data_IF_326543051326
#
_entry.id   IF_326543051326
#
_cell.length_a   1.000
_cell.length_b   1.000
_cell.length_c   1.000
_cell.angle_alpha   90.00
_cell.angle_beta   90.00
_cell.angle_gamma   90.00
#
_symmetry.space_group_name_H-M   'P 1'
#
loop_
_entity.id
_entity.type
_entity.pdbx_description
1 polymer ?
#
# COMPACT_ATOMS: atom_id res chain seq x y z
N UNK A 1 -6.23 14.00 16.18
CA UNK A 1 -5.84 12.91 15.46
C UNK A 1 -4.62 13.95 14.64
N UNK A 2 -3.11 13.30 14.59
CA UNK A 2 -2.08 13.44 13.61
C UNK A 2 -2.59 13.14 12.34
N UNK A 3 -2.22 14.36 11.49
CA UNK A 3 -2.70 14.11 10.16
C UNK A 3 -1.52 14.97 9.45
N UNK A 4 -1.26 14.70 8.32
CA UNK A 4 -0.28 15.04 7.43
C UNK A 4 -0.49 15.23 6.16
N UNK A 5 -0.69 16.39 5.50
CA UNK A 5 -1.10 16.96 4.29
C UNK A 5 -0.14 17.38 3.59
N UNK A 6 -0.23 16.59 2.28
CA UNK A 6 0.18 17.15 0.84
C UNK A 6 -0.09 17.76 -0.08
N UNK A 7 0.29 18.94 -0.53
CA UNK A 7 0.38 20.05 -1.41
C UNK A 7 1.37 20.02 -2.77
N UNK A 8 0.48 19.86 -3.86
CA UNK A 8 1.83 20.35 -5.04
C UNK A 8 0.84 19.56 -6.72
N UNK A 9 1.48 20.50 -7.38
CA UNK A 9 1.00 20.44 -8.78
C UNK A 9 1.36 18.95 -9.41
N UNK A 10 2.51 18.06 -9.04
CA UNK A 10 3.02 17.07 -9.31
C UNK A 10 2.39 16.06 -9.06
N UNK A 11 1.66 15.78 -7.35
CA UNK A 11 1.44 14.75 -7.18
C UNK A 11 0.80 13.41 -7.58
N UNK A 12 -0.24 13.92 -8.73
CA UNK A 12 -0.73 12.91 -9.19
C UNK A 12 0.37 11.98 -9.97
N UNK A 13 1.29 13.27 -10.82
CA UNK A 13 1.99 12.42 -12.07
C UNK A 13 2.86 11.62 -11.11
N UNK A 14 3.49 11.94 -9.70
CA UNK A 14 4.61 11.40 -9.12
C UNK A 14 3.55 10.11 -8.03
N UNK A 15 2.26 9.50 -9.00
CA UNK A 15 1.93 8.57 -8.11
C UNK A 15 0.95 8.28 -6.82
N UNK A 16 0.80 9.56 -6.30
CA UNK A 16 0.07 10.25 -5.00
C UNK A 16 -1.17 9.97 -5.85
N UNK A 17 -1.92 9.60 -5.85
CA UNK A 17 -3.40 9.48 -6.34
C UNK A 17 -4.16 9.17 -4.67
N UNK A 18 -5.61 9.37 -4.84
CA UNK A 18 -6.50 9.41 -3.86
C UNK A 18 -6.66 8.04 -3.40
N UNK A 19 -6.93 7.24 -2.26
CA UNK A 19 -7.44 6.44 -2.06
C UNK A 19 -6.14 5.21 -2.36
N UNK A 20 -4.79 5.74 -2.36
CA UNK A 20 -3.52 4.73 -2.63
C UNK A 20 -2.94 4.62 -1.17
N UNK A 21 -2.28 3.41 -1.14
CA UNK A 21 -1.46 3.14 -0.12
C UNK A 21 0.07 3.98 -0.64
N UNK A 22 1.15 4.26 0.49
CA UNK A 22 2.05 5.16 0.50
C UNK A 22 3.17 4.67 1.25
N UNK A 23 4.31 4.01 0.92
CA UNK A 23 5.03 3.41 2.03
C UNK A 23 6.05 4.91 2.62
N UNK A 24 6.13 4.75 4.01
CA UNK A 24 7.05 5.70 4.68
C UNK A 24 8.14 5.42 5.37
N UNK A 25 8.94 6.15 4.60
CA UNK A 25 10.41 5.37 5.35
C UNK A 25 10.77 6.47 6.08
N UNK A 26 11.52 6.41 7.29
CA UNK A 26 12.41 7.54 7.96
C UNK A 26 13.56 7.21 8.54
N UNK A 27 14.71 7.93 7.41
CA UNK A 27 15.66 8.23 7.50
C UNK A 27 16.47 9.51 7.90
N UNK A 28 17.61 9.55 9.10
CA UNK A 28 18.48 10.94 9.23
C UNK A 28 17.32 11.75 9.32
N UNK A 29 16.43 11.82 9.69
CA UNK A 29 15.26 12.90 10.62
C UNK A 29 14.48 13.36 8.98
N UNK A 30 14.64 12.47 8.00
CA UNK A 30 13.77 12.33 6.55
C UNK A 30 12.63 11.96 6.90
N UNK A 31 11.54 12.19 6.58
CA UNK A 31 10.34 11.61 6.28
C UNK A 31 10.20 11.46 4.74
N UNK A 32 9.92 10.32 4.23
CA UNK A 32 10.84 9.62 2.94
C UNK A 32 8.90 8.90 2.77
N UNK A 33 7.79 9.94 1.42
CA UNK A 33 7.26 9.37 1.33
C UNK A 33 7.02 8.68 -0.18
N UNK A 34 7.05 7.37 -0.56
CA UNK A 34 6.85 6.68 -1.93
C UNK A 34 5.27 6.61 -2.03
N UNK A 35 5.13 6.95 -3.41
CA UNK A 35 4.02 5.94 -4.34
C UNK A 35 4.19 4.67 -4.58
N UNK A 36 3.52 3.47 -3.54
CA UNK A 36 3.62 1.90 -4.18
C UNK A 36 3.41 2.05 -6.14
N UNK A 37 4.17 0.89 -5.99
CA UNK A 37 4.53 0.49 -6.95
C UNK A 37 2.56 -0.45 -7.83
N UNK A 38 2.33 0.40 -8.86
CA UNK A 38 0.58 -0.68 -8.85
C UNK A 38 1.00 -2.65 -8.88
N UNK A 39 2.18 -2.47 -9.88
CA UNK A 39 2.46 -3.81 -10.01
C UNK A 39 2.91 -4.53 -8.25
N UNK A 40 3.10 -4.11 -7.61
CA UNK A 40 3.48 -4.43 -6.25
C UNK A 40 2.16 -4.38 -5.58
N UNK A 41 1.41 -3.51 -5.62
CA UNK A 41 0.27 -3.64 -4.99
C UNK A 41 -1.05 -4.33 -5.73
N UNK A 42 -0.70 -4.69 -6.93
CA UNK A 42 -1.87 -5.60 -7.16
C UNK A 42 -0.94 -7.28 -6.61
N UNK A 43 0.23 -7.25 -6.92
CA UNK A 43 0.87 -8.53 -6.48
C UNK A 43 -0.02 -8.55 -4.96
N UNK A 44 0.23 -7.60 -4.10
CA UNK A 44 -0.19 -7.85 -2.29
C UNK A 44 -1.69 -8.23 -2.19
N UNK A 45 -2.22 -7.58 -3.38
CA UNK A 45 -4.06 -7.89 -3.24
C UNK A 45 -4.13 -9.65 -3.65
N UNK A 46 -3.65 -9.84 -4.81
CA UNK A 46 -3.80 -11.29 -5.10
C UNK A 46 -3.10 -12.37 -4.21
N UNK A 47 -2.21 -11.82 -3.18
CA UNK A 47 -1.58 -12.61 -2.60
C UNK A 47 -2.49 -12.72 -1.46
N UNK A 48 -3.15 -11.67 -0.84
CA UNK A 48 -4.18 -11.59 0.13
C UNK A 48 -5.20 -12.35 -0.38
N UNK A 49 -5.87 -12.60 -1.58
CA UNK A 49 -6.86 -13.13 -2.29
C UNK A 49 -6.31 -14.93 -1.67
N UNK A 50 -5.41 -15.46 -2.50
CA UNK A 50 -4.70 -16.69 -2.20
C UNK A 50 -4.93 -17.28 -0.95
N UNK A 51 -4.40 -16.39 0.05
CA UNK A 51 -4.40 -16.19 1.58
C UNK A 51 -5.33 -17.11 1.99
N UNK A 52 -6.57 -16.03 2.03
CA UNK A 52 -7.69 -15.98 2.57
C UNK A 52 -8.59 -17.46 1.43
N UNK A 53 -8.15 -17.50 0.31
CA UNK A 53 -8.58 -19.58 -0.09
C UNK A 53 -8.36 -20.38 0.39
N UNK A 54 -6.97 -20.15 0.66
CA UNK A 54 -6.33 -21.49 1.43
C UNK A 54 -6.85 -22.05 2.95
N UNK A 55 -6.87 -20.73 3.49
CA UNK A 55 -7.56 -20.82 4.74
C UNK A 55 -8.94 -21.13 4.73
N UNK A 56 -9.61 -20.62 4.01
CA UNK A 56 -10.92 -21.45 3.90
C UNK A 56 -11.01 -22.63 3.27
N UNK A 57 -10.00 -23.16 2.68
CA UNK A 57 -10.12 -24.49 2.14
C UNK A 57 -9.36 -25.51 3.46
N UNK A 58 -8.57 -25.32 4.45
CA UNK A 58 -8.23 -25.74 5.49
C UNK A 58 -8.93 -25.74 6.69
N UNK A 59 -10.23 -24.53 7.04
CA UNK A 59 -11.50 -24.59 7.53
C UNK A 59 -12.12 -25.95 7.53
N UNK A 60 -12.58 -26.47 5.65
CA UNK A 60 -13.12 -27.60 5.77
C UNK A 60 -12.91 -28.42 5.86
N UNK A 61 -11.47 -28.66 6.14
CA UNK A 61 -10.73 -29.87 6.07
C UNK A 61 -10.35 -30.95 7.78
N UNK A 62 -10.65 -29.30 8.47
CA UNK A 62 -10.07 -29.79 9.85
C UNK A 62 -11.45 -30.34 10.55
#
# INVERSE_FOLDING_TARGET
MPELHLKGDCLEEAGFKTRRSVAVKISQGCLVLMADNNEVQELREQLYQAKQVVKGVKDVLV
#
